data_IF_754836010897
#
_entry.id   IF_754836010897
#
_cell.length_a   1.000
_cell.length_b   1.000
_cell.length_c   1.000
_cell.angle_alpha   90.00
_cell.angle_beta   90.00
_cell.angle_gamma   90.00
#
_symmetry.space_group_name_H-M   'P 1'
#
loop_
_entity.id
_entity.type
_entity.pdbx_description
1 polymer ?
#
# COMPACT_ATOMS: atom_id res chain seq x y z
N UNK A 1 0.05 20.81 1.43
CA UNK A 1 0.74 19.87 2.21
C UNK A 1 1.32 19.21 1.43
N UNK A 2 2.54 18.38 2.25
CA UNK A 2 4.03 17.70 1.18
C UNK A 2 3.29 16.40 0.84
N UNK A 3 3.73 16.24 -0.58
CA UNK A 3 3.04 15.28 -1.18
C UNK A 3 4.26 13.92 -1.49
N UNK A 4 3.45 12.68 -0.96
CA UNK A 4 4.61 11.21 -1.24
C UNK A 4 3.73 10.53 -2.86
N UNK A 5 4.20 10.76 -4.20
CA UNK A 5 3.85 10.24 -5.03
C UNK A 5 4.39 8.66 -5.33
N UNK A 6 3.54 7.36 -5.25
CA UNK A 6 4.01 6.06 -5.13
C UNK A 6 3.80 5.79 -6.76
N UNK A 7 4.61 5.65 -7.57
CA UNK A 7 4.84 5.51 -9.33
C UNK A 7 5.69 4.24 -9.65
N UNK A 8 5.03 3.36 -10.66
CA UNK A 8 5.78 2.14 -10.73
C UNK A 8 4.86 1.99 -12.43
N UNK A 9 5.48 0.74 -12.90
CA UNK A 9 4.25 0.40 -13.70
C UNK A 9 3.23 -0.87 -13.38
N UNK A 10 2.22 -1.29 -14.41
CA UNK A 10 1.27 -1.71 -13.98
C UNK A 10 1.56 -3.08 -13.44
N UNK A 11 1.00 -3.32 -12.24
CA UNK A 11 1.35 -5.02 -11.37
C UNK A 11 2.72 -4.45 -10.57
N UNK A 12 3.30 -3.63 -10.56
CA UNK A 12 4.70 -3.18 -10.20
C UNK A 12 4.40 -3.85 -8.29
N UNK A 13 3.59 -3.17 -7.47
CA UNK A 13 3.57 -3.23 -6.31
C UNK A 13 2.79 -1.85 -5.47
N UNK A 14 2.35 -0.87 -6.46
CA UNK A 14 2.14 0.09 -6.39
C UNK A 14 1.13 0.90 -4.84
N UNK A 15 0.16 -0.18 -4.90
CA UNK A 15 -0.45 -0.25 -3.86
C UNK A 15 -0.07 -0.70 -2.31
N UNK A 16 0.68 -1.74 -2.81
CA UNK A 16 1.16 -1.87 -1.06
C UNK A 16 2.29 -1.38 -0.66
N UNK A 17 3.25 -0.81 -1.49
CA UNK A 17 4.06 0.92 -1.30
C UNK A 17 3.43 2.01 -0.82
N UNK A 18 1.91 2.16 -1.24
CA UNK A 18 0.84 2.91 -0.96
C UNK A 18 0.67 3.20 0.62
N UNK A 19 0.46 1.62 0.79
CA UNK A 19 -0.24 1.21 2.30
C UNK A 19 1.23 1.14 3.26
N UNK A 20 2.03 1.04 2.72
CA UNK A 20 3.60 0.66 3.49
C UNK A 20 3.93 2.64 4.00
N UNK A 21 4.13 3.55 2.79
CA UNK A 21 3.90 5.02 3.12
C UNK A 21 3.38 5.45 4.35
N UNK A 22 1.67 5.11 3.91
CA UNK A 22 0.70 5.87 4.82
C UNK A 22 1.00 5.39 6.02
N UNK A 23 1.62 4.04 6.64
CA UNK A 23 1.51 3.42 7.90
C UNK A 23 2.74 4.07 8.60
N UNK A 24 3.41 4.14 7.98
CA UNK A 24 5.45 4.18 8.27
C UNK A 24 5.38 6.14 8.59
N UNK A 25 4.44 6.80 7.68
CA UNK A 25 4.93 8.31 8.34
C UNK A 25 3.35 9.26 8.43
N UNK A 26 1.84 7.95 9.28
CA UNK A 26 0.89 8.67 9.26
C UNK A 26 1.17 9.49 10.70
N UNK A 27 1.77 9.82 11.32
CA UNK A 27 1.36 11.01 11.83
C UNK A 27 2.66 12.33 11.53
N UNK A 28 2.95 12.60 10.65
CA UNK A 28 3.75 13.59 9.42
C UNK A 28 3.30 14.36 8.90
N UNK A 29 1.83 14.05 8.57
CA UNK A 29 0.67 14.78 7.71
C UNK A 29 1.20 14.69 6.32
N UNK A 30 1.66 13.52 5.76
CA UNK A 30 2.28 13.76 4.36
C UNK A 30 1.05 13.46 3.66
N UNK A 31 0.48 13.41 2.03
CA UNK A 31 -0.45 13.15 1.17
C UNK A 31 0.03 12.04 0.65
N UNK A 32 -0.24 10.73 0.56
CA UNK A 32 -0.06 9.49 -0.38
C UNK A 32 -0.55 9.62 -1.18
N UNK A 33 -0.21 9.64 -2.26
CA UNK A 33 -0.86 9.12 -3.89
C UNK A 33 -0.21 8.05 -4.07
N UNK A 34 -1.26 7.21 -4.96
CA UNK A 34 -0.48 6.58 -5.73
C UNK A 34 -0.96 6.24 -7.26
N UNK A 35 -0.66 6.22 -8.61
CA UNK A 35 -1.04 5.49 -9.53
C UNK A 35 -0.12 4.47 -10.27
N UNK A 36 -0.55 3.60 -11.24
CA UNK A 36 0.27 2.67 -12.27
C UNK A 36 0.23 3.88 -13.07
N UNK A 37 1.41 3.69 -14.13
CA UNK A 37 1.77 4.10 -14.98
C UNK A 37 0.61 3.29 -16.45
N UNK A 38 -0.24 3.85 -17.67
CA UNK A 38 0.25 5.57 -18.23
C UNK A 38 -0.74 6.30 -16.84
N UNK A 39 -0.54 7.42 -16.66
CA UNK A 39 -1.19 8.32 -15.59
C UNK A 39 -0.69 9.69 -15.29
N UNK A 40 -1.50 11.00 -14.51
CA UNK A 40 -1.12 11.77 -14.38
C UNK A 40 -0.89 11.69 -12.74
N UNK A 41 0.13 12.59 -12.38
CA UNK A 41 0.59 12.93 -10.77
C UNK A 41 0.46 14.49 -10.37
N UNK A 42 0.74 14.75 -9.00
CA UNK A 42 1.14 16.26 -8.86
C UNK A 42 2.28 16.21 -8.70
N UNK A 43 2.52 17.17 -9.24
CA UNK A 43 3.93 17.44 -9.70
C UNK A 43 4.30 18.20 -8.79
N UNK A 44 3.62 19.30 -7.93
CA UNK A 44 4.06 20.86 -6.97
C UNK A 44 4.82 20.44 -5.92
N UNK A 45 5.44 20.07 -5.53
CA UNK A 45 6.11 19.87 -4.06
C UNK A 45 6.06 18.45 -3.83
N UNK A 46 5.90 17.73 -4.63
CA UNK A 46 5.77 16.09 -4.19
C UNK A 46 6.66 15.45 -4.60
N UNK A 47 7.64 14.35 -3.80
CA UNK A 47 8.89 14.09 -3.83
C UNK A 47 8.29 12.40 -4.55
N UNK A 48 8.65 11.34 -5.05
CA UNK A 48 8.70 10.58 -5.56
C UNK A 48 8.98 9.23 -5.28
N UNK A 49 8.23 7.89 -5.05
CA UNK A 49 8.62 6.78 -4.87
C UNK A 49 8.25 5.68 -6.40
N UNK A 50 9.66 5.35 -6.97
CA UNK A 50 9.20 4.71 -7.87
C UNK A 50 9.65 3.13 -7.07
N UNK A 51 8.22 2.18 -8.02
CA UNK A 51 8.61 0.77 -7.17
C UNK A 51 8.82 0.04 -8.68
N UNK A 52 10.01 -0.46 -8.37
CA UNK A 52 10.19 -1.82 -9.49
C UNK A 52 10.10 -3.28 -9.11
N UNK A 53 9.52 -3.59 -9.94
CA UNK A 53 9.54 -5.49 -9.37
C UNK A 53 9.99 -6.02 -10.75
N UNK A 54 10.39 -6.95 -10.20
CA UNK A 54 10.89 -8.38 -11.77
C UNK A 54 10.10 -7.97 -12.96
N UNK A 55 10.71 -8.20 -13.84
CA UNK A 55 9.87 -7.97 -15.43
C UNK A 55 9.42 -8.86 -15.47
N UNK A 56 9.56 -10.54 -16.12
CA UNK A 56 8.86 -11.29 -15.68
C UNK A 56 7.52 -11.36 -14.79
N UNK A 57 7.66 -11.25 -13.50
CA UNK A 57 6.53 -11.02 -12.67
C UNK A 57 5.55 -10.27 -13.24
N UNK A 58 6.20 -9.16 -13.32
CA UNK A 58 5.73 -7.83 -13.73
C UNK A 58 4.55 -7.99 -14.77
N UNK A 59 5.24 -8.83 -15.80
CA UNK A 59 4.64 -8.87 -16.97
C UNK A 59 3.13 -10.01 -16.59
N UNK A 60 3.56 -10.98 -16.03
CA UNK A 60 2.73 -12.43 -15.55
C UNK A 60 1.36 -11.66 -15.21
N UNK A 61 2.08 -11.01 -13.85
CA UNK A 61 0.71 -10.31 -13.32
C UNK A 61 -0.28 -9.54 -14.01
N UNK A 62 0.45 -8.71 -15.02
CA UNK A 62 0.06 -7.59 -15.71
C UNK A 62 -1.18 -8.68 -17.02
N UNK A 63 -0.91 -9.66 -17.21
CA UNK A 63 -1.64 -10.28 -18.25
C UNK A 63 -2.62 -11.45 -17.26
N UNK A 64 -2.62 -11.20 -15.78
CA UNK A 64 -3.35 -12.38 -15.53
C UNK A 64 -4.78 -11.08 -14.30
N UNK A 65 -4.25 -9.80 -14.72
CA UNK A 65 -4.94 -9.19 -14.13
C UNK A 65 -5.97 -8.04 -15.17
N UNK A 66 -5.42 -8.42 -16.74
CA UNK A 66 -6.18 -7.73 -18.06
C UNK A 66 -5.64 -6.70 -18.12
N UNK A 67 -4.59 -6.21 -17.49
CA UNK A 67 -3.70 -4.81 -17.83
C UNK A 67 -3.14 -5.13 -19.08
N UNK A 68 -2.96 -6.14 -19.86
CA UNK A 68 -2.23 -6.40 -21.07
C UNK A 68 -2.64 -7.53 -21.67
N UNK A 69 -3.47 -7.81 -22.91
CA UNK A 69 -3.65 -8.85 -23.32
C UNK A 69 -2.77 -9.70 -24.07
N UNK A 70 -1.22 -9.24 -24.45
CA UNK A 70 -0.47 -9.90 -25.28
C UNK A 70 0.76 -9.74 -24.87
N UNK A 71 1.89 -10.81 -24.04
CA UNK A 71 3.15 -10.36 -23.83
C UNK A 71 3.94 -9.58 -24.37
N UNK A 72 3.36 -9.44 -25.99
CA UNK A 72 4.14 -8.28 -25.89
C UNK A 72 3.97 -7.02 -25.84
N UNK A 73 2.42 -6.87 -25.52
CA UNK A 73 1.79 -5.91 -24.79
C UNK A 73 2.25 -4.87 -23.93
N UNK A 74 2.33 -6.20 -22.79
CA UNK A 74 2.71 -6.55 -21.42
C UNK A 74 4.55 -5.71 -21.55
N UNK A 75 5.24 -6.51 -22.22
CA UNK A 75 6.90 -6.03 -22.76
C UNK A 75 6.94 -4.58 -23.10
N UNK A 76 6.32 -3.82 -24.04
CA UNK A 76 5.85 -3.10 -24.40
C UNK A 76 5.40 -1.67 -23.22
N UNK A 77 4.61 -1.91 -22.33
CA UNK A 77 4.10 -0.97 -21.37
C UNK A 77 5.02 -1.26 -20.50
N UNK A 78 6.19 -2.18 -20.05
CA UNK A 78 7.14 -2.13 -19.16
C UNK A 78 8.21 -1.44 -19.61
N UNK A 79 8.46 -1.52 -20.68
CA UNK A 79 9.85 -0.76 -21.82
C UNK A 79 9.45 0.74 -21.48
N UNK A 80 8.13 1.15 -21.99
CA UNK A 80 7.52 2.60 -22.05
C UNK A 80 7.47 3.14 -20.30
N UNK A 81 6.79 2.40 -19.14
CA UNK A 81 7.66 2.76 -18.10
C UNK A 81 8.70 3.27 -17.51
N UNK A 82 9.75 2.52 -18.07
CA UNK A 82 10.70 2.54 -18.20
C UNK A 82 11.34 3.89 -18.86
N UNK A 83 11.36 3.88 -19.92
CA UNK A 83 12.14 5.09 -20.93
C UNK A 83 11.35 6.04 -20.56
N UNK A 84 9.74 6.27 -20.85
CA UNK A 84 9.29 7.46 -21.20
C UNK A 84 8.91 8.01 -19.69
N UNK A 85 9.07 7.70 -18.38
CA UNK A 85 9.17 8.29 -17.24
C UNK A 85 9.87 7.89 -15.99
N UNK A 86 10.32 6.50 -16.17
CA UNK A 86 11.70 6.44 -15.11
C UNK A 86 12.78 7.58 -15.48
N UNK A 87 13.04 7.66 -16.25
CA UNK A 87 14.57 8.31 -16.76
C UNK A 87 14.22 10.20 -16.85
N UNK A 88 12.47 10.17 -17.23
CA UNK A 88 12.31 11.98 -17.12
C UNK A 88 12.30 12.28 -15.32
N UNK A 89 11.69 11.50 -14.80
CA UNK A 89 11.13 11.46 -13.39
C UNK A 89 12.86 11.89 -12.58
N UNK A 90 13.34 11.13 -12.68
CA UNK A 90 14.98 10.59 -12.13
C UNK A 90 15.87 12.14 -12.88
N UNK A 91 15.56 12.77 -14.05
CA UNK A 91 16.40 13.99 -14.56
C UNK A 91 16.17 15.01 -13.73
N UNK A 92 14.90 15.68 -12.95
CA UNK A 92 14.49 16.33 -12.08
C UNK A 92 13.52 16.49 -11.25
N UNK A 93 13.34 15.36 -10.94
CA UNK A 93 12.34 15.32 -9.35
C UNK A 93 13.50 14.53 -8.13
N UNK A 94 12.93 14.59 -7.19
CA UNK A 94 13.11 13.97 -6.39
C UNK A 94 12.53 12.48 -6.21
N UNK A 95 13.17 11.75 -6.38
CA UNK A 95 13.07 9.97 -6.57
C UNK A 95 14.04 9.03 -5.76
N UNK A 96 12.60 8.18 -4.98
CA UNK A 96 13.20 6.85 -4.18
C UNK A 96 13.04 5.84 -5.03
N UNK A 97 13.95 5.06 -5.04
CA UNK A 97 13.56 3.98 -6.00
C UNK A 97 13.44 2.28 -5.15
N UNK A 98 12.81 1.82 -4.78
CA UNK A 98 12.23 0.65 -3.93
C UNK A 98 11.79 -0.93 -4.82
N UNK A 99 12.85 -1.49 -4.52
CA UNK A 99 12.39 -2.97 -5.35
C UNK A 99 11.08 -4.20 -4.88
N UNK A 100 10.58 -4.03 -5.12
CA UNK A 100 9.21 -5.19 -4.71
C UNK A 100 9.58 -6.21 -3.67
N UNK A 101 10.82 -6.91 -4.05
CA UNK A 101 11.78 -7.46 -3.39
C UNK A 101 11.92 -7.37 -2.01
N UNK A 102 12.48 -6.49 -2.01
CA UNK A 102 12.83 -5.31 -0.92
C UNK A 102 11.38 -5.51 -0.02
N UNK A 103 10.47 -4.68 -0.76
CA UNK A 103 9.31 -3.85 0.47
C UNK A 103 8.62 -5.49 0.94
N UNK A 104 8.15 -6.89 0.35
CA UNK A 104 8.06 -7.76 0.86
C UNK A 104 9.02 -8.78 1.68
N UNK A 105 10.58 -8.53 1.16
CA UNK A 105 11.32 -9.40 2.30
C UNK A 105 11.54 -8.43 3.36
N UNK A 106 11.44 -7.11 3.25
CA UNK A 106 11.77 -6.20 4.71
C UNK A 106 11.35 -5.17 4.67
N UNK A 107 10.04 -5.13 4.83
CA UNK A 107 8.93 -3.94 5.05
C UNK A 107 9.16 -3.15 5.65
N UNK A 108 10.05 -3.06 7.18
CA UNK A 108 10.42 -2.32 8.14
C UNK A 108 11.50 -1.39 7.62
N UNK A 109 12.68 -2.34 7.06
CA UNK A 109 13.98 -1.46 6.40
C UNK A 109 13.43 -0.71 5.15
N UNK A 110 12.66 -0.84 4.41
CA UNK A 110 11.64 0.20 3.56
C UNK A 110 11.29 1.16 4.48
N UNK A 111 10.32 1.36 4.95
CA UNK A 111 9.47 1.96 6.31
C UNK A 111 10.61 3.54 6.28
N UNK A 112 12.12 2.57 6.98
CA UNK A 112 12.77 3.65 7.77
C UNK A 112 13.77 4.29 6.74
N UNK A 113 13.94 3.57 5.53
CA UNK A 113 14.39 4.43 4.43
C UNK A 113 13.98 4.87 4.15
N UNK A 114 12.60 5.25 3.82
CA UNK A 114 11.31 6.50 3.54
C UNK A 114 11.46 7.47 4.47
N UNK A 115 11.46 7.29 5.78
CA UNK A 115 11.20 8.04 6.45
C UNK A 115 12.38 9.25 6.75
N UNK A 116 13.57 8.25 6.38
CA UNK A 116 14.71 8.88 6.46
C UNK A 116 15.43 9.42 5.14
N UNK A 117 14.83 9.08 4.34
CA UNK A 117 14.39 10.12 2.97
C UNK A 117 14.15 10.94 2.97
N UNK A 118 12.72 10.99 4.10
CA UNK A 118 11.89 12.09 3.88
C UNK A 118 12.19 13.06 5.65
N UNK A 119 13.54 13.01 6.17
CA UNK A 119 13.99 13.48 7.22
C UNK A 119 13.16 13.50 8.37
N UNK A 120 12.33 12.49 8.64
CA UNK A 120 11.90 12.21 9.58
C UNK A 120 12.04 10.71 10.16
N UNK A 121 11.41 10.13 11.79
CA UNK A 121 11.57 8.99 12.24
C UNK A 121 10.09 8.48 11.77
N UNK A 122 10.33 6.87 11.64
CA UNK A 122 9.16 6.50 11.09
C UNK A 122 8.26 6.21 12.18
N UNK A 123 6.85 6.64 11.83
CA UNK A 123 5.76 6.49 12.59
C UNK A 123 5.22 5.40 13.49
N UNK A 124 5.07 4.49 12.43
CA UNK A 124 4.30 3.11 12.87
C UNK A 124 5.80 1.93 11.56
N UNK A 125 5.49 0.25 12.45
CA UNK A 125 6.19 -0.52 11.31
C UNK A 125 5.54 -1.44 10.78
N UNK A 126 5.65 -2.48 10.04
CA UNK A 126 5.25 -2.88 8.70
C UNK A 126 3.42 -3.93 9.26
N UNK A 127 4.07 -4.29 10.58
CA UNK A 127 2.85 -5.77 11.38
C UNK A 127 1.94 -5.14 11.28
N UNK A 128 1.48 -3.38 11.19
CA UNK A 128 0.40 -2.70 11.05
C UNK A 128 -0.33 -2.67 9.23
N UNK A 129 -0.07 -3.54 8.51
CA UNK A 129 -0.27 -3.65 7.25
C UNK A 129 -1.13 -4.89 7.01
N UNK A 130 -2.44 -4.37 6.87
CA UNK A 130 -3.79 -5.24 6.44
C UNK A 130 -3.82 -5.16 5.51
N UNK A 131 -4.81 -6.26 4.25
CA UNK A 131 -5.53 -6.35 3.16
C UNK A 131 -6.85 -6.58 3.56
N UNK A 132 -7.82 -5.68 3.72
CA UNK A 132 -9.22 -6.33 4.48
C UNK A 132 -9.26 -6.50 5.64
N UNK A 133 -9.06 -7.87 5.92
CA UNK A 133 -9.45 -8.35 7.33
C UNK A 133 -8.60 -9.12 7.73
N UNK A 134 -7.19 -9.42 7.60
CA UNK A 134 -6.25 -10.22 7.68
C UNK A 134 -4.69 -9.39 6.70
N UNK A 135 -3.86 -9.72 7.41
CA UNK A 135 -2.42 -9.44 7.27
C UNK A 135 -2.27 -9.31 5.63
N UNK A 136 -1.26 -8.32 5.31
CA UNK A 136 -1.27 -8.80 3.02
C UNK A 136 -0.54 -9.25 3.02
N UNK A 137 -0.85 -10.35 2.40
CA UNK A 137 -0.71 -11.70 1.67
C UNK A 137 -0.61 -11.28 0.22
N UNK A 138 0.79 -11.02 -0.16
CA UNK A 138 0.87 -11.32 -1.60
C UNK A 138 0.21 -12.43 -2.47
N UNK A 139 -1.26 -12.33 -2.96
CA UNK A 139 -1.64 -13.57 -3.36
C UNK A 139 -1.23 -13.95 -4.61
N UNK A 140 0.00 -13.17 -5.17
CA UNK A 140 0.23 -13.68 -6.10
C UNK A 140 1.69 -14.32 -6.47
N UNK A 141 2.54 -14.39 -4.94
CA UNK A 141 3.44 -15.45 -4.73
C UNK A 141 3.12 -16.82 -4.42
N UNK A 142 2.01 -16.87 -4.83
CA UNK A 142 1.39 -18.30 -3.91
C UNK A 142 0.15 -19.12 -4.92
N UNK A 143 -0.60 -18.57 -5.75
CA UNK A 143 -1.55 -18.99 -6.41
C UNK A 143 -2.00 -18.50 -7.84
N UNK A 144 -1.87 -19.28 -8.90
CA UNK A 144 -2.03 -19.31 -10.08
C UNK A 144 -3.63 -18.90 -10.62
N UNK A 145 -4.31 -18.62 -9.73
CA UNK A 145 -5.61 -18.63 -9.68
C UNK A 145 -6.43 -18.12 -9.83
N UNK A 146 -7.95 -18.22 -10.53
CA UNK A 146 -8.58 -16.58 -10.73
C UNK A 146 -8.96 -15.87 -9.51
N UNK A 147 -9.08 -14.67 -9.25
CA UNK A 147 -9.58 -14.38 -8.11
C UNK A 147 -11.03 -13.96 -7.84
N UNK A 148 -12.38 -14.30 -7.10
CA UNK A 148 -13.69 -14.73 -6.76
C UNK A 148 -13.76 -12.90 -6.55
N UNK A 149 -14.49 -12.12 -6.74
CA UNK A 149 -14.83 -11.01 -6.58
C UNK A 149 -15.21 -10.29 -5.02
N UNK A 150 -14.96 -9.87 -4.56
CA UNK A 150 -14.59 -9.54 -3.13
C UNK A 150 -15.71 -7.61 -3.18
N UNK A 151 -16.55 -7.85 -2.28
CA UNK A 151 -17.47 -6.64 -2.11
C UNK A 151 -16.87 -5.78 -1.09
N UNK A 152 -16.94 -4.51 -1.01
CA UNK A 152 -15.84 -3.55 -0.29
C UNK A 152 -16.75 -2.97 1.56
N UNK A 153 -15.53 -2.89 2.26
CA UNK A 153 -16.34 -2.67 3.61
C UNK A 153 -14.53 -1.69 3.54
N UNK A 154 -15.58 -0.51 4.57
CA UNK A 154 -14.80 1.39 4.55
C UNK A 154 -14.18 0.68 6.25
N UNK A 155 -12.95 0.62 6.28
CA UNK A 155 -11.82 0.93 7.05
C UNK A 155 -12.33 1.87 8.17
N UNK A 156 -12.09 1.76 9.29
CA UNK A 156 -11.97 3.15 10.08
C UNK A 156 -10.72 2.32 11.11
N UNK A 157 -9.50 3.59 11.63
CA UNK A 157 -8.48 2.91 12.13
C UNK A 157 -9.13 3.08 13.76
N UNK A 158 -8.16 1.97 14.47
CA UNK A 158 -8.43 1.87 16.25
C UNK A 158 -6.67 2.45 16.43
N UNK A 159 -7.07 3.43 16.72
CA UNK A 159 -5.42 4.18 18.08
C UNK A 159 -4.78 3.02 18.58
N UNK A 160 -3.69 2.93 18.60
CA UNK A 160 -2.58 1.69 19.07
C UNK A 160 -2.78 2.15 20.75
N UNK A 161 -2.49 0.96 21.32
CA UNK A 161 -2.25 0.39 22.68
C UNK A 161 -3.75 0.16 23.71
N UNK A 162 -3.49 -0.96 23.73
CA UNK A 162 -4.21 -1.69 25.19
C UNK A 162 -4.32 -3.31 24.74
N UNK A 163 -2.92 -4.18 24.78
CA UNK A 163 -2.96 -5.65 25.07
C UNK A 163 -4.27 -5.80 26.37
N UNK A 164 -5.12 -6.69 25.39
CA UNK A 164 -6.30 -6.99 26.72
C UNK A 164 -5.76 -7.55 27.63
N UNK A 165 -5.58 -7.26 29.11
CA UNK A 165 -5.33 -7.64 30.32
C UNK A 165 -6.37 -8.96 30.55
N UNK A 166 -6.11 -10.11 30.71
CA UNK A 166 -7.00 -11.13 30.97
C UNK A 166 -7.73 -11.18 32.37
N UNK A 167 -8.32 -12.40 32.36
CA UNK A 167 -9.49 -12.77 33.34
C UNK A 167 -11.24 -12.19 32.74
N UNK A 168 -11.37 -13.39 32.05
CA UNK A 168 -12.16 -14.59 32.94
C UNK A 168 -12.73 -14.12 33.86
N UNK A 169 -14.31 -14.84 34.15
CA UNK A 169 -15.31 -14.65 34.89
C UNK A 169 -16.67 -13.99 34.68
N UNK A 170 -17.62 -14.54 34.42
CA UNK A 170 -19.05 -13.65 34.41
C UNK A 170 -19.36 -13.12 35.83
N UNK A 171 -20.17 -12.38 35.73
CA UNK A 171 -21.50 -11.41 36.70
C UNK A 171 -22.16 -11.21 36.29
N UNK A 172 -23.77 -11.45 36.36
CA UNK A 172 -24.90 -11.24 35.36
C UNK A 172 -25.35 -10.12 36.00
N UNK A 173 -25.99 -10.08 34.96
CA UNK A 173 -26.76 -8.17 35.01
C UNK A 173 -27.69 -7.88 35.96
N UNK A 174 -27.44 -7.22 36.70
CA UNK A 174 -28.38 -6.49 37.38
C UNK A 174 -29.51 -5.68 36.95
N UNK A 175 -30.56 -6.10 37.47
CA UNK A 175 -31.68 -5.79 37.12
C UNK A 175 -32.17 -3.90 37.63
N UNK A 176 -32.72 -3.43 36.97
CA UNK A 176 -33.86 -2.40 37.24
C UNK A 176 -33.40 -0.70 36.88
N UNK A 177 -33.59 0.39 36.18
CA UNK A 177 -34.69 0.99 36.57
C UNK A 177 -35.76 1.06 35.37
N UNK A 178 -37.31 1.40 34.91
CA UNK A 178 -38.33 2.10 34.74
C UNK A 178 -38.13 2.75 33.84
N UNK A 179 -39.15 3.17 33.22
CA UNK A 179 -40.50 3.55 33.14
C UNK A 179 -40.80 3.74 32.06
N UNK A 180 -42.10 3.65 31.36
CA UNK A 180 -43.09 5.17 30.83
C UNK A 180 -42.39 5.34 29.09
N UNK A 181 -43.27 5.30 27.92
CA UNK A 181 -44.85 5.21 28.11
C UNK A 181 -44.83 4.80 26.37
N UNK A 182 -46.39 4.31 26.35
CA UNK A 182 -47.25 4.73 25.15
C UNK A 182 -47.44 4.03 23.69
N UNK A 183 -47.97 3.24 23.28
CA UNK A 183 -48.21 2.87 22.37
C UNK A 183 -48.91 1.51 21.75
#
# INVERSE_FOLDING_TARGET
>A
MPTICVIGPHSSGTRLMSRICRVGLAGHGWEIYHRSLPGSWPTRGARFVWIERDAHCTMASQLANGHAKTPQQANEQLAAARTQFYEKLTEGMDVLTVHYSELVGNPDGVIARIAAWMGVEPWAMAEDVFDGDGPYRDVNLVDVRPKPTVGHKVWTPTRGGEAPPGAGIGIPPVRAIGEMNDG
#
